data_IF_262017551802
#
_entry.id   IF_262017551802
#
_cell.length_a   1.000
_cell.length_b   1.000
_cell.length_c   1.000
_cell.angle_alpha   90.00
_cell.angle_beta   90.00
_cell.angle_gamma   90.00
#
_symmetry.space_group_name_H-M   'P 1'
#
loop_
_entity.id
_entity.type
_entity.pdbx_description
1 polymer ?
#
# COMPACT_ATOMS: atom_id res chain seq x y z
N UNK A 1 -11.20 -0.07 4.33
CA UNK A 1 -12.12 -0.09 3.25
C UNK A 1 -12.91 1.86 3.56
N UNK A 2 -13.62 1.76 4.78
CA UNK A 2 -14.09 3.09 4.90
C UNK A 2 -13.29 4.40 4.94
N UNK A 3 -12.15 4.33 5.08
CA UNK A 3 -11.47 5.43 4.90
C UNK A 3 -10.73 5.98 3.66
N UNK A 4 -10.98 4.92 2.83
CA UNK A 4 -11.04 5.16 1.02
C UNK A 4 -12.36 5.49 0.60
N UNK A 5 -13.47 4.84 0.94
CA UNK A 5 -14.56 5.33 0.59
C UNK A 5 -15.29 7.07 1.40
N UNK A 6 -14.56 7.59 2.87
CA UNK A 6 -14.43 8.76 3.21
C UNK A 6 -13.74 9.88 1.97
N UNK A 7 -12.97 9.13 1.21
CA UNK A 7 -12.05 9.97 0.17
C UNK A 7 -12.92 10.00 -1.30
N UNK A 8 -13.78 9.57 -1.39
CA UNK A 8 -14.53 9.37 -2.47
C UNK A 8 -13.88 8.14 -3.90
N UNK A 9 -13.18 8.09 -3.24
CA UNK A 9 -12.44 6.66 -4.19
C UNK A 9 -12.68 5.84 -4.25
N UNK A 10 -13.65 5.29 -4.83
CA UNK A 10 -14.08 3.75 -5.09
C UNK A 10 -13.37 2.98 -6.19
N UNK A 11 -12.69 1.73 -5.60
CA UNK A 11 -12.15 0.64 -6.55
C UNK A 11 -13.60 0.77 -8.18
N UNK A 12 -12.64 0.76 -9.19
CA UNK A 12 -13.84 0.40 -10.14
C UNK A 12 -13.84 -1.10 -10.03
N UNK A 13 -15.09 -1.46 -10.73
CA UNK A 13 -15.73 -3.24 -10.53
C UNK A 13 -14.71 -3.88 -10.83
N UNK A 14 -14.13 -3.72 -12.28
CA UNK A 14 -12.24 -4.39 -13.04
C UNK A 14 -11.35 -4.45 -11.66
N UNK A 15 -11.06 -3.67 -10.91
CA UNK A 15 -10.05 -3.60 -9.59
C UNK A 15 -11.05 -4.95 -8.77
N UNK A 16 -12.17 -4.30 -8.29
CA UNK A 16 -12.92 -4.85 -7.13
C UNK A 16 -13.19 -6.73 -7.35
N UNK A 17 -13.02 -6.72 -8.66
CA UNK A 17 -13.41 -8.31 -9.39
C UNK A 17 -12.04 -9.19 -9.39
N UNK A 18 -10.88 -8.18 -9.52
CA UNK A 18 -9.38 -8.72 -9.47
C UNK A 18 -9.02 -9.30 -8.42
N UNK A 19 -9.23 -8.22 -7.47
CA UNK A 19 -8.89 -8.20 -5.92
C UNK A 19 -9.49 -9.54 -5.32
N UNK A 20 -10.84 -9.44 -5.40
CA UNK A 20 -11.64 -10.96 -4.71
C UNK A 20 -11.35 -12.10 -5.61
N UNK A 21 -11.18 -12.27 -6.98
CA UNK A 21 -10.16 -13.59 -7.62
C UNK A 21 -9.22 -14.09 -7.05
N UNK A 22 -8.06 -12.77 -6.78
CA UNK A 22 -6.60 -13.53 -5.94
C UNK A 22 -7.10 -13.63 -4.50
N UNK A 23 -7.91 -12.93 -3.83
CA UNK A 23 -8.49 -13.03 -2.56
C UNK A 23 -8.68 -14.93 -2.36
N UNK A 24 -9.58 -15.38 -3.25
CA UNK A 24 -10.43 -16.03 -3.51
C UNK A 24 -9.37 -17.54 -3.65
N UNK A 25 -8.39 -17.06 -4.57
CA UNK A 25 -7.46 -18.42 -4.68
C UNK A 25 -6.47 -18.68 -3.80
N UNK A 26 -6.14 -17.32 -3.16
CA UNK A 26 -5.34 -17.72 -2.13
C UNK A 26 -5.61 -17.83 -0.95
N UNK A 27 -6.59 -17.89 -0.68
CA UNK A 27 -7.35 -18.88 0.89
C UNK A 27 -7.95 -20.03 0.01
N UNK A 28 -8.07 -19.80 -1.00
CA UNK A 28 -8.29 -21.93 -1.34
C UNK A 28 -7.30 -22.65 -1.39
N UNK A 29 -6.26 -22.40 -2.40
CA UNK A 29 -5.01 -23.17 -2.13
C UNK A 29 -3.70 -22.42 -1.60
N UNK A 30 -3.08 -22.83 -0.28
CA UNK A 30 -2.55 -22.01 0.54
C UNK A 30 -0.89 -21.91 -0.35
N UNK A 31 -0.62 -23.46 -0.81
CA UNK A 31 0.31 -23.68 -1.39
C UNK A 31 0.53 -22.88 -2.94
N UNK A 32 -0.36 -22.59 -3.31
CA UNK A 32 -0.61 -21.49 -4.56
C UNK A 32 0.56 -20.54 -4.93
N UNK A 33 1.14 -20.49 -6.34
CA UNK A 33 2.20 -19.74 -6.19
C UNK A 33 1.69 -19.02 -7.55
N UNK A 34 1.74 -17.12 -7.82
CA UNK A 34 0.92 -16.21 -8.33
C UNK A 34 2.38 -15.68 -8.71
N UNK A 35 2.61 -16.51 -10.39
CA UNK A 35 3.58 -16.24 -11.65
C UNK A 35 3.08 -14.92 -12.23
N UNK A 36 2.06 -14.20 -12.41
CA UNK A 36 1.28 -13.45 -13.30
C UNK A 36 1.01 -12.58 -12.61
N UNK A 37 1.42 -11.41 -11.36
CA UNK A 37 0.92 -10.84 -11.08
C UNK A 37 1.87 -8.91 -11.18
N UNK A 38 2.74 -9.27 -11.94
CA UNK A 38 3.52 -7.69 -12.36
C UNK A 38 2.93 -7.15 -13.57
N UNK A 39 2.28 -8.11 -14.68
CA UNK A 39 1.50 -7.54 -15.64
C UNK A 39 0.16 -7.00 -15.21
N UNK A 40 -0.26 -7.42 -14.02
CA UNK A 40 -1.84 -6.66 -13.44
C UNK A 40 -1.26 -5.25 -12.90
N UNK A 41 0.21 -5.08 -12.21
CA UNK A 41 0.09 -3.44 -11.12
C UNK A 41 0.27 -2.53 -12.65
N UNK A 42 0.88 -2.91 -13.66
CA UNK A 42 1.16 -1.60 -14.81
C UNK A 42 -0.43 -1.40 -15.43
N UNK A 43 -0.88 -2.28 -15.17
CA UNK A 43 -2.55 -2.15 -15.63
C UNK A 43 -2.91 -0.55 -16.06
N UNK A 44 -3.40 0.06 -16.78
CA UNK A 44 -3.93 1.07 -17.01
C UNK A 44 -4.97 2.00 -15.91
N UNK A 45 -6.21 1.17 -15.67
CA UNK A 45 -7.05 1.35 -14.62
C UNK A 45 -6.41 1.44 -13.26
N UNK A 46 -5.61 0.28 -12.76
CA UNK A 46 -4.80 0.14 -11.31
C UNK A 46 -4.15 1.40 -11.50
N UNK A 47 -2.75 1.37 -12.89
CA UNK A 47 -2.13 2.89 -12.56
C UNK A 47 -2.66 4.40 -11.99
N UNK A 48 -4.40 3.99 -12.75
CA UNK A 48 -5.21 5.62 -12.51
C UNK A 48 -5.44 5.71 -11.04
N UNK A 49 -6.02 4.65 -10.39
CA UNK A 49 -6.50 4.52 -9.22
C UNK A 49 -5.30 4.61 -8.26
N UNK A 50 -4.09 4.17 -8.64
CA UNK A 50 -3.35 4.62 -7.89
C UNK A 50 -2.56 5.63 -7.42
N UNK A 51 -2.44 6.21 -9.03
CA UNK A 51 -2.72 7.59 -8.86
C UNK A 51 -3.47 8.82 -8.16
N UNK A 52 -4.55 8.37 -8.29
CA UNK A 52 -5.49 8.82 -7.01
C UNK A 52 -5.67 8.87 -5.71
N UNK A 53 -4.92 7.59 -4.96
CA UNK A 53 -4.54 7.56 -4.19
C UNK A 53 -3.71 7.83 -3.98
N UNK A 54 -2.94 8.19 -4.46
CA UNK A 54 -1.60 8.87 -3.57
C UNK A 54 -1.34 10.46 -3.62
N UNK A 55 -2.41 10.91 -4.93
CA UNK A 55 -2.47 11.74 -5.09
C UNK A 55 -3.53 13.00 -3.75
N UNK A 56 -4.98 11.89 -3.63
CA UNK A 56 -5.84 11.88 -2.31
C UNK A 56 -4.50 12.40 -0.80
N UNK A 57 -4.00 11.52 -0.85
CA UNK A 57 -2.97 11.79 0.43
C UNK A 57 -2.26 12.96 0.83
N UNK A 58 -1.98 13.86 -0.43
CA UNK A 58 -1.36 15.00 -0.19
C UNK A 58 -0.02 15.30 0.20
N UNK A 59 0.78 14.29 -0.17
CA UNK A 59 2.59 13.98 0.69
C UNK A 59 3.48 14.79 -0.16
N UNK A 60 4.41 15.23 0.10
CA UNK A 60 5.40 16.05 0.28
C UNK A 60 6.34 15.45 -1.26
N UNK A 61 6.88 16.43 -1.89
CA UNK A 61 7.38 16.12 -3.54
C UNK A 61 8.77 15.24 -2.98
N UNK A 62 9.38 14.16 -4.00
CA UNK A 62 10.28 13.29 -3.74
C UNK A 62 11.85 14.37 -3.73
N UNK A 63 12.60 13.68 -4.33
CA UNK A 63 13.89 13.90 -4.59
C UNK A 63 13.92 14.78 -5.60
N UNK A 64 13.38 14.78 -6.49
CA UNK A 64 13.06 15.32 -7.82
C UNK A 64 12.46 16.57 -7.65
N UNK A 65 11.63 16.64 -7.33
CA UNK A 65 10.78 17.90 -6.54
C UNK A 65 9.56 17.65 -7.21
N UNK A 66 9.18 16.75 -7.88
CA UNK A 66 7.47 16.94 -8.69
C UNK A 66 6.63 16.69 -7.98
N UNK A 67 5.78 17.19 -8.07
CA UNK A 67 4.43 17.51 -7.45
C UNK A 67 3.16 16.76 -8.49
N UNK A 68 2.37 16.92 -7.81
CA UNK A 68 1.02 16.71 -8.79
C UNK A 68 0.71 17.97 -9.70
N UNK A 69 0.47 18.77 -8.81
CA UNK A 69 0.04 20.53 -9.41
C UNK A 69 1.22 20.11 -11.09
N UNK A 70 2.48 20.07 -10.62
CA UNK A 70 3.55 20.25 -11.90
C UNK A 70 2.94 18.66 -12.72
N UNK A 71 2.88 17.63 -12.51
CA UNK A 71 2.68 17.13 -13.62
C UNK A 71 0.79 17.17 -14.09
N UNK A 72 0.09 17.48 -13.43
CA UNK A 72 -1.51 17.69 -14.47
C UNK A 72 -1.11 19.07 -14.98
N UNK A 73 -0.12 20.11 -14.95
CA UNK A 73 -0.20 21.33 -15.62
C UNK A 73 0.80 21.20 -16.83
N UNK A 74 1.63 19.92 -17.07
CA UNK A 74 2.46 19.40 -17.81
C UNK A 74 1.53 19.18 -19.36
N UNK A 75 2.42 19.14 -20.40
CA UNK A 75 1.70 18.97 -21.16
C UNK A 75 1.28 17.36 -21.97
N UNK A 76 -0.43 17.14 -22.32
CA UNK A 76 -1.25 15.74 -21.98
C UNK A 76 -1.15 15.47 -20.10
N UNK A 77 -0.65 16.32 -19.49
CA UNK A 77 -0.82 15.96 -17.61
C UNK A 77 -1.21 14.80 -17.43
N UNK A 78 -1.80 14.12 -16.48
CA UNK A 78 -2.12 12.80 -15.65
C UNK A 78 -1.67 11.89 -17.06
N UNK A 79 -2.48 12.23 -18.00
CA UNK A 79 -2.10 10.70 -19.01
C UNK A 79 -1.45 10.96 -19.45
N UNK A 80 -0.53 11.25 -20.02
CA UNK A 80 0.94 11.22 -20.12
C UNK A 80 1.83 10.81 -19.56
N UNK A 81 1.92 11.48 -18.30
CA UNK A 81 2.72 10.78 -17.26
C UNK A 81 1.85 8.95 -16.70
N UNK A 82 1.07 8.64 -16.80
CA UNK A 82 0.56 7.54 -16.47
C UNK A 82 1.13 6.90 -17.87
N UNK A 83 0.84 6.91 -19.13
CA UNK A 83 1.12 5.72 -20.62
C UNK A 83 2.51 6.32 -20.31
N UNK A 84 3.18 6.70 -20.07
CA UNK A 84 5.01 6.51 -19.43
C UNK A 84 4.86 5.92 -18.89
N UNK A 85 5.07 6.01 -17.35
CA UNK A 85 4.84 4.87 -16.51
C UNK A 85 4.77 3.43 -17.05
N UNK A 86 3.10 3.62 -17.60
CA UNK A 86 3.14 2.26 -18.34
C UNK A 86 4.17 1.78 -19.38
N UNK A 87 4.32 2.54 -19.92
CA UNK A 87 4.89 1.62 -21.06
C UNK A 87 6.60 1.07 -19.82
N UNK A 88 7.24 2.49 -19.27
CA UNK A 88 8.24 1.77 -18.54
C UNK A 88 7.94 0.35 -17.86
N UNK A 89 7.04 0.29 -16.83
CA UNK A 89 6.80 -0.82 -16.39
C UNK A 89 7.17 -1.81 -17.12
N UNK A 90 6.17 -1.80 -18.70
CA UNK A 90 6.04 -3.20 -19.27
C UNK A 90 7.02 -3.21 -20.18
N UNK A 91 8.34 -2.39 -20.35
CA UNK A 91 9.25 -2.62 -20.65
C UNK A 91 10.77 -2.90 -19.37
N UNK A 92 10.09 -3.10 -18.46
CA UNK A 92 10.89 -3.70 -17.21
C UNK A 92 12.06 -2.62 -17.41
N UNK A 93 11.75 -1.44 -17.45
CA UNK A 93 12.79 -0.11 -17.78
C UNK A 93 12.53 0.62 -16.67
N UNK A 94 11.46 0.69 -15.54
CA UNK A 94 10.86 1.32 -14.65
C UNK A 94 12.45 1.00 -13.44
N UNK A 95 12.94 1.97 -13.14
CA UNK A 95 14.14 2.00 -11.98
C UNK A 95 13.55 2.76 -10.50
N UNK A 96 13.59 2.11 -9.41
CA UNK A 96 13.13 3.57 -8.04
C UNK A 96 14.25 4.53 -8.02
N UNK A 97 13.75 5.81 -7.77
CA UNK A 97 14.55 6.74 -7.71
C UNK A 97 14.93 6.49 -6.16
N UNK A 98 16.26 7.26 -4.98
CA UNK A 98 16.08 7.57 -4.42
C UNK A 98 15.63 8.34 -3.68
N UNK A 99 15.21 8.06 -1.94
CA UNK A 99 14.31 8.86 -1.17
C UNK A 99 14.61 9.99 -1.15
N UNK A 100 13.81 11.23 -0.64
CA UNK A 100 14.84 12.36 0.33
C UNK A 100 14.28 11.75 1.66
N UNK A 101 15.75 12.36 2.06
CA UNK A 101 15.33 11.88 3.67
C UNK A 101 15.27 13.37 4.43
N UNK A 102 14.32 13.60 5.39
CA UNK A 102 13.85 14.00 6.68
C UNK A 102 13.93 13.21 7.49
N UNK A 103 14.42 14.25 8.34
CA UNK A 103 14.29 14.10 10.16
C UNK A 103 13.28 14.58 10.79
N UNK A 104 12.63 14.04 11.11
CA UNK A 104 11.49 13.88 12.42
C UNK A 104 11.45 13.84 13.64
N UNK A 105 11.26 14.86 14.16
CA UNK A 105 11.57 14.82 15.76
C UNK A 105 10.86 13.57 16.38
N UNK A 106 11.48 13.16 17.21
CA UNK A 106 10.52 11.38 17.86
C UNK A 106 10.68 12.39 19.14
N UNK A 107 9.30 12.07 20.00
CA UNK A 107 8.83 12.03 21.10
C UNK A 107 9.55 11.88 22.68
N UNK A 108 10.43 10.92 22.31
CA UNK A 108 11.39 10.57 23.55
C UNK A 108 12.41 11.30 23.28
N UNK A 109 12.84 12.20 22.42
CA UNK A 109 13.64 12.91 22.10
C UNK A 109 14.70 12.52 20.90
N UNK A 110 15.82 13.77 20.26
CA UNK A 110 16.50 12.76 19.08
C UNK A 110 15.57 13.06 17.79
N UNK A 111 15.89 12.93 16.76
CA UNK A 111 15.60 12.56 15.34
C UNK A 111 15.39 11.08 14.85
N UNK A 112 14.33 11.04 13.86
CA UNK A 112 14.03 10.16 13.08
C UNK A 112 14.24 10.04 11.89
N UNK A 113 15.10 9.68 11.24
CA UNK A 113 14.98 9.85 9.40
C UNK A 113 13.63 8.86 8.65
N UNK A 114 12.83 10.45 7.97
CA UNK A 114 11.88 9.43 6.95
C UNK A 114 12.20 9.98 5.69
N UNK A 115 12.28 8.71 5.38
CA UNK A 115 12.54 8.87 3.10
C UNK A 115 11.14 8.86 2.91
N UNK A 116 11.23 9.95 1.98
CA UNK A 116 9.51 10.32 1.17
C UNK A 116 10.14 10.03 -0.52
N UNK A 117 9.77 8.92 -1.09
CA UNK A 117 9.69 8.67 -2.46
C UNK A 117 9.05 9.67 -3.59
N UNK A 118 9.47 9.58 -4.46
CA UNK A 118 8.84 10.41 -5.43
C UNK A 118 7.23 10.02 -5.45
N UNK A 119 6.66 10.96 -6.33
CA UNK A 119 5.46 10.71 -6.77
C UNK A 119 5.16 9.35 -7.69
N UNK A 120 6.51 9.37 -8.96
CA UNK A 120 6.06 8.58 -9.66
C UNK A 120 6.65 6.94 -8.73
N UNK A 121 7.26 6.92 -8.24
CA UNK A 121 7.53 5.50 -6.98
C UNK A 121 6.38 5.59 -6.27
N UNK A 122 5.79 6.40 -5.80
CA UNK A 122 4.10 5.61 -4.43
C UNK A 122 3.49 5.73 -5.52
N UNK A 123 2.85 5.51 -6.83
CA UNK A 123 2.43 5.47 -7.58
C UNK A 123 2.76 4.23 -7.74
N UNK A 124 3.76 3.23 -8.09
CA UNK A 124 3.86 2.30 -8.54
C UNK A 124 3.66 1.65 -7.22
N UNK A 125 4.33 1.84 -5.98
CA UNK A 125 4.09 1.42 -5.05
C UNK A 125 2.82 0.53 -4.63
N UNK A 126 1.66 2.14 -4.79
CA UNK A 126 0.03 1.92 -4.67
C UNK A 126 -0.20 0.79 -5.83
N UNK A 127 0.09 0.71 -6.81
CA UNK A 127 -0.44 -0.18 -7.85
C UNK A 127 -0.33 -1.28 -6.90
N UNK A 128 1.27 -1.81 -7.43
CA UNK A 128 1.85 -3.25 -6.36
C UNK A 128 0.94 -3.65 -5.32
N UNK A 129 0.90 -2.22 -4.32
CA UNK A 129 -0.29 -2.60 -3.02
C UNK A 129 -1.36 -2.98 -3.46
N UNK A 130 -2.25 -2.70 -4.76
CA UNK A 130 -3.70 -3.35 -4.90
C UNK A 130 -3.64 -4.51 -5.44
N UNK A 131 -2.57 -4.84 -5.67
CA UNK A 131 -1.83 -6.24 -6.07
C UNK A 131 -2.27 -7.02 -5.51
N UNK A 132 -1.36 -7.14 -4.51
CA UNK A 132 -0.56 -8.10 -3.46
C UNK A 132 -1.56 -8.31 -2.33
N UNK A 133 -1.84 -6.78 -1.83
CA UNK A 133 -2.76 -7.05 -0.92
C UNK A 133 -3.91 -7.82 -0.16
N UNK A 134 -4.47 -8.21 -1.35
CA UNK A 134 -5.45 -9.66 -1.24
C UNK A 134 -5.46 -10.69 -1.20
N UNK A 135 -3.95 -10.89 -1.64
CA UNK A 135 -3.44 -12.26 -1.73
C UNK A 135 -2.61 -12.68 -0.03
N UNK A 136 -2.23 -11.33 0.62
CA UNK A 136 -1.55 -11.29 2.30
C UNK A 136 -3.19 -11.70 2.92
N UNK A 137 -4.10 -10.60 2.61
CA UNK A 137 -4.85 -10.49 3.55
C UNK A 137 -5.79 -11.76 3.92
N UNK A 138 -5.51 -12.66 2.93
CA UNK A 138 -5.82 -14.08 2.57
C UNK A 138 -5.31 -15.05 3.75
N UNK A 139 -4.17 -14.74 3.83
CA UNK A 139 -3.05 -15.67 4.65
C UNK A 139 -3.19 -14.91 6.53
N UNK A 140 -3.48 -13.61 6.43
CA UNK A 140 -4.01 -12.79 7.62
C UNK A 140 -4.61 -14.09 8.88
N UNK A 141 -4.04 -13.66 9.92
CA UNK A 141 -5.20 -14.24 11.22
C UNK A 141 -5.91 -13.53 11.39
N UNK A 142 -7.38 -13.79 11.62
CA UNK A 142 -7.86 -13.13 12.47
C UNK A 142 -7.90 -11.84 13.74
N UNK A 143 -7.08 -12.09 14.60
CA UNK A 143 -6.29 -11.44 15.55
C UNK A 143 -5.06 -10.94 15.16
N UNK A 144 -4.77 -10.47 13.66
CA UNK A 144 -3.44 -9.92 13.41
C UNK A 144 -4.49 -8.52 12.89
N UNK A 145 -3.98 -7.19 13.65
CA UNK A 145 -4.70 -5.50 13.57
C UNK A 145 -3.81 -5.17 12.49
N UNK A 146 -2.28 -4.98 12.49
CA UNK A 146 -1.58 -3.83 12.16
C UNK A 146 -1.61 -4.34 10.86
N UNK A 147 -1.90 -2.68 10.31
CA UNK A 147 -2.01 -2.31 9.44
C UNK A 147 -2.82 -2.77 8.01
N UNK A 148 -4.30 -3.79 8.56
CA UNK A 148 -4.79 -4.49 7.25
C UNK A 148 -6.09 -3.96 7.48
N UNK A 149 -6.74 -3.56 6.02
CA UNK A 149 -7.99 -2.84 5.81
C UNK A 149 -9.06 -3.55 6.84
N UNK A 150 -9.63 -2.22 7.41
CA UNK A 150 -11.12 -2.39 7.98
C UNK A 150 -10.74 -2.83 9.23
N UNK A 151 -9.77 -3.30 10.22
CA UNK A 151 -9.04 -3.53 11.37
C UNK A 151 -8.30 -2.28 11.92
N UNK A 152 -8.56 -1.88 13.29
CA UNK A 152 -7.67 -1.05 13.90
C UNK A 152 -7.41 -1.08 15.30
N UNK A 153 -6.52 -0.02 16.29
CA UNK A 153 -5.67 -0.45 17.35
C UNK A 153 -7.18 -0.72 18.53
N UNK A 154 -8.48 -0.07 18.02
CA UNK A 154 -9.53 -0.50 19.62
C UNK A 154 -9.87 -2.08 19.38
N UNK A 155 -10.12 -2.07 18.00
CA UNK A 155 -10.85 -3.71 18.23
C UNK A 155 -9.39 -4.40 18.70
N UNK A 156 -8.16 -4.61 18.53
CA UNK A 156 -7.23 -5.06 18.99
C UNK A 156 -6.84 -5.35 20.60
N UNK A 157 -7.70 -3.88 21.04
CA UNK A 157 -7.44 -3.43 22.62
C UNK A 157 -8.61 -4.60 23.05
N UNK A 158 -9.70 -4.28 22.39
CA UNK A 158 -11.16 -4.90 23.01
C UNK A 158 -10.91 -7.20 22.98
N UNK A 159 -9.94 -7.05 21.92
CA UNK A 159 -9.68 -8.26 21.69
C UNK A 159 -8.98 -9.36 23.20
N UNK A 160 -7.94 -8.26 23.61
CA UNK A 160 -7.26 -8.80 24.55
C UNK A 160 -7.69 -8.28 25.65
N UNK A 161 -8.64 -7.43 25.83
CA UNK A 161 -9.43 -7.44 27.14
C UNK A 161 -10.60 -8.21 27.34
N UNK A 162 -11.12 -9.28 25.98
CA UNK A 162 -12.22 -9.96 25.78
C UNK A 162 -11.03 -11.36 26.29
N UNK A 163 -9.64 -11.98 26.07
CA UNK A 163 -9.00 -13.13 26.57
C UNK A 163 -8.58 -12.58 28.07
N UNK A 164 -7.99 -11.36 28.36
CA UNK A 164 -8.01 -11.24 30.00
C UNK A 164 -9.07 -11.68 30.84
N UNK A 165 -10.53 -10.99 30.27
CA UNK A 165 -11.66 -11.69 31.21
C UNK A 165 -12.10 -13.44 30.70
N UNK A 166 -11.11 -13.61 30.11
CA UNK A 166 -11.36 -15.40 30.10
C UNK A 166 -10.93 -16.28 30.79
N UNK A 167 -9.64 -15.47 31.34
CA UNK A 167 -8.52 -16.33 32.60
C UNK A 167 -6.90 -16.13 32.00
N UNK A 168 -6.95 -15.56 30.60
CA UNK A 168 -5.67 -15.78 29.76
C UNK A 168 -4.85 -14.28 30.01
N UNK A 169 -4.23 -14.96 31.02
CA UNK A 169 -3.30 -13.68 32.03
C UNK A 169 -2.14 -14.18 31.31
N UNK A 170 -1.49 -14.92 30.53
CA UNK A 170 -0.08 -14.87 30.00
C UNK A 170 0.29 -14.18 28.80
N UNK A 171 1.42 -13.66 28.55
CA UNK A 171 1.92 -12.74 27.57
C UNK A 171 2.53 -12.94 27.04
N UNK A 172 3.28 -13.67 26.32
CA UNK A 172 4.38 -13.92 25.10
C UNK A 172 4.92 -12.92 24.18
N UNK A 173 5.79 -11.99 24.71
CA UNK A 173 6.39 -10.81 23.71
C UNK A 173 7.86 -11.36 23.08
N UNK A 174 7.03 -11.61 21.60
CA UNK A 174 8.38 -12.40 21.07
C UNK A 174 8.50 -11.19 19.71
N UNK A 175 9.62 -10.88 19.75
CA UNK A 175 10.20 -9.01 19.42
C UNK A 175 10.90 -10.34 18.05
N UNK A 176 10.98 -10.04 16.62
CA UNK A 176 11.78 -10.61 15.60
C UNK A 176 13.25 -9.82 15.84
N UNK A 177 13.94 -11.13 16.41
CA UNK A 177 15.10 -10.92 16.32
C UNK A 177 15.70 -9.99 15.59
N UNK A 178 16.64 -9.06 15.38
CA UNK A 178 17.72 -8.47 14.33
C UNK A 178 18.21 -9.61 13.28
N UNK A 179 17.53 -9.38 12.18
CA UNK A 179 18.22 -9.79 10.57
C UNK A 179 19.18 -8.98 10.61
N UNK A 180 20.32 -9.47 10.54
CA UNK A 180 21.89 -9.05 10.46
C UNK A 180 21.90 -9.01 8.81
#
# INVERSE_FOLDING_TARGET
MEEIARRGLELSQRIRELRRKLYCKAKQEKTYRFYTLYDKAYRADILSHAYALVKANKGAPGVDGETFEAIERAEGGKATFLSGLEEELRKRQYRASPVRRVWIPKASGGKRPLGIPTVKDRVVQAAVKVVIEPIFEADFEDSSYGYRPGKDAHQAIADITKNLNRGRTEVLDKRPGRVL
#
